data_IF_403136258711
#
_entry.id   IF_403136258711
#
_cell.length_a   1.000
_cell.length_b   1.000
_cell.length_c   1.000
_cell.angle_alpha   90.00
_cell.angle_beta   90.00
_cell.angle_gamma   90.00
#
_symmetry.space_group_name_H-M   'P 1'
#
loop_
_entity.id
_entity.type
_entity.pdbx_description
1 polymer ?
#
# COMPACT_ATOMS: atom_id res chain seq x y z
N UNK A 1 -3.57 8.98 8.68
CA UNK A 1 -4.03 8.01 7.76
C UNK A 1 -3.45 7.64 6.81
N UNK A 2 -3.49 6.58 5.94
CA UNK A 2 -2.26 5.89 4.87
C UNK A 2 -2.77 6.32 3.98
N UNK A 3 -3.99 6.79 3.49
CA UNK A 3 -4.44 6.68 2.08
C UNK A 3 -4.26 8.10 1.38
N UNK A 4 -3.64 9.28 2.02
CA UNK A 4 -3.14 10.77 1.76
C UNK A 4 -3.01 10.24 0.37
N UNK A 5 -2.11 9.95 0.45
CA UNK A 5 -1.04 10.02 -1.27
C UNK A 5 -1.62 9.12 -2.09
N UNK A 6 -2.53 8.02 -2.10
CA UNK A 6 -2.88 7.47 -3.49
C UNK A 6 -4.26 8.59 -3.92
N UNK A 7 -5.02 9.40 -3.16
CA UNK A 7 -6.02 10.32 -3.12
C UNK A 7 -5.71 11.09 -4.62
N UNK A 8 -6.49 11.49 -5.37
CA UNK A 8 -6.16 12.21 -6.34
C UNK A 8 -6.00 13.88 -6.28
N UNK A 9 -6.32 14.20 -4.92
CA UNK A 9 -6.28 15.22 -4.71
C UNK A 9 -4.94 15.47 -3.45
N UNK A 10 -4.07 14.31 -3.81
CA UNK A 10 -2.75 14.18 -2.83
C UNK A 10 -2.08 15.67 -2.85
N UNK A 11 -1.96 16.09 -4.04
CA UNK A 11 -1.45 17.54 -3.98
C UNK A 11 -1.86 18.77 -2.76
N UNK A 12 -3.62 18.37 -2.65
CA UNK A 12 -4.36 19.68 -2.50
C UNK A 12 -4.04 19.26 -0.95
N UNK A 13 -4.26 17.98 -0.38
CA UNK A 13 -4.26 16.97 1.10
C UNK A 13 -3.19 17.63 1.74
N UNK A 14 -2.00 17.51 0.73
CA UNK A 14 -0.49 17.72 1.55
C UNK A 14 -0.25 19.71 1.57
N UNK A 15 -1.16 20.01 1.11
CA UNK A 15 -1.08 21.47 1.45
C UNK A 15 -2.06 21.68 2.33
N UNK A 16 -2.88 21.38 2.71
CA UNK A 16 -4.00 21.59 3.75
C UNK A 16 -3.20 21.25 5.22
N UNK A 17 -2.70 19.93 4.98
CA UNK A 17 -1.60 19.02 5.93
C UNK A 17 -0.61 19.75 7.03
N UNK A 18 -0.03 20.70 5.83
CA UNK A 18 1.02 21.45 6.13
C UNK A 18 0.53 22.83 6.67
N UNK A 19 -0.79 23.50 6.14
CA UNK A 19 -1.30 24.61 6.71
C UNK A 19 -1.59 24.16 8.14
N UNK A 20 -1.83 23.40 7.99
CA UNK A 20 -2.81 22.66 9.90
C UNK A 20 -1.44 22.60 11.08
N UNK A 21 -0.25 21.66 10.51
CA UNK A 21 1.27 21.96 11.42
C UNK A 21 1.65 23.18 11.09
N UNK A 22 1.61 24.31 10.42
CA UNK A 22 2.53 25.54 10.78
C UNK A 22 1.30 26.38 11.19
N UNK A 23 -0.26 26.52 11.73
CA UNK A 23 -0.91 26.65 11.97
C UNK A 23 -1.32 26.57 13.51
N UNK A 24 -1.22 25.11 14.05
CA UNK A 24 -1.78 24.63 14.72
C UNK A 24 -0.36 24.33 15.72
N UNK A 25 -0.44 23.72 16.71
CA UNK A 25 0.02 22.68 18.13
C UNK A 25 0.18 21.68 17.36
N UNK A 26 -0.52 20.73 16.37
CA UNK A 26 -0.70 19.39 15.86
C UNK A 26 0.14 19.30 15.29
N UNK A 27 0.47 18.36 15.01
CA UNK A 27 1.60 17.58 14.45
C UNK A 27 1.23 16.29 13.51
N UNK A 28 1.72 16.28 11.83
CA UNK A 28 0.89 15.57 11.15
C UNK A 28 1.54 14.64 10.79
N UNK A 29 1.49 13.44 10.90
CA UNK A 29 2.03 12.16 10.58
C UNK A 29 1.75 11.20 9.63
N UNK A 30 2.37 11.14 8.52
CA UNK A 30 1.63 10.33 7.25
C UNK A 30 2.26 9.17 7.68
N UNK A 31 1.93 7.76 8.28
CA UNK A 31 2.10 6.55 7.87
C UNK A 31 1.63 6.31 6.45
N UNK A 32 2.94 5.37 6.09
CA UNK A 32 2.55 4.41 4.68
C UNK A 32 2.10 3.12 5.02
N UNK A 33 1.35 3.02 3.69
CA UNK A 33 0.75 1.47 3.49
C UNK A 33 1.53 0.12 4.08
N UNK A 34 2.79 0.44 3.08
CA UNK A 34 3.68 -0.26 3.00
C UNK A 34 5.51 -0.48 3.04
N UNK A 35 6.26 -1.06 4.38
CA UNK A 35 7.46 -0.89 4.36
C UNK A 35 8.25 -0.44 3.26
N UNK A 36 9.17 0.58 3.44
CA UNK A 36 9.94 1.24 2.61
C UNK A 36 9.32 2.26 1.23
N UNK A 37 8.16 2.61 1.48
CA UNK A 37 7.33 3.60 0.48
C UNK A 37 8.04 4.96 0.55
N UNK A 38 8.63 5.64 1.66
CA UNK A 38 9.31 6.57 1.88
C UNK A 38 10.79 6.09 1.15
N UNK A 39 11.13 5.22 0.98
CA UNK A 39 12.66 5.02 0.97
C UNK A 39 12.62 4.95 -0.82
N UNK A 40 11.76 4.42 -1.42
CA UNK A 40 10.98 4.29 -2.40
C UNK A 40 11.18 5.42 -3.26
N UNK A 41 10.70 6.45 -2.70
CA UNK A 41 9.77 7.50 -2.96
C UNK A 41 11.32 8.40 -2.83
N UNK A 42 12.06 8.38 -2.39
CA UNK A 42 13.19 9.69 -1.54
C UNK A 42 14.09 9.01 -2.99
N UNK A 43 14.23 8.07 -3.38
CA UNK A 43 15.66 7.30 -3.81
C UNK A 43 15.74 7.10 -5.32
N UNK A 44 14.03 6.67 -5.49
CA UNK A 44 13.76 6.03 -6.86
C UNK A 44 13.05 7.86 -7.69
N UNK A 45 13.11 7.52 -9.32
CA UNK A 45 12.42 8.78 -10.09
C UNK A 45 11.01 7.88 -10.26
N UNK A 46 9.97 8.22 -9.67
CA UNK A 46 8.68 7.58 -10.03
C UNK A 46 7.73 8.45 -10.94
N UNK A 47 8.46 7.94 -12.23
CA UNK A 47 7.64 7.73 -13.31
C UNK A 47 6.27 7.35 -13.53
N UNK A 48 4.71 7.88 -13.72
CA UNK A 48 3.58 7.35 -14.26
C UNK A 48 3.56 7.01 -15.67
N UNK A 49 4.30 7.57 -16.25
CA UNK A 49 4.41 7.30 -18.15
C UNK A 49 4.93 5.74 -18.11
N UNK A 50 4.25 5.06 -18.75
CA UNK A 50 4.63 3.73 -19.19
C UNK A 50 5.23 4.29 -20.36
N UNK A 51 6.40 3.90 -20.65
CA UNK A 51 6.85 4.18 -21.85
C UNK A 51 6.61 3.07 -22.79
N UNK A 52 6.66 3.42 -23.85
CA UNK A 52 6.56 2.09 -25.13
C UNK A 52 7.42 1.73 -24.85
N UNK A 53 7.09 -0.33 -24.85
CA UNK A 53 8.01 -1.48 -24.86
C UNK A 53 7.78 -2.60 -23.96
N UNK A 54 8.13 -3.38 -23.83
CA UNK A 54 8.49 -4.13 -22.82
C UNK A 54 8.51 -4.17 -21.04
N UNK A 55 7.60 -4.33 -20.73
CA UNK A 55 7.78 -4.32 -18.97
C UNK A 55 8.77 -5.45 -18.24
N UNK A 56 9.48 -4.75 -17.31
CA UNK A 56 9.88 -5.68 -16.07
C UNK A 56 9.06 -5.86 -14.83
N UNK A 57 7.99 -6.63 -14.39
CA UNK A 57 7.76 -6.85 -13.18
C UNK A 57 8.57 -7.26 -12.00
N UNK A 58 8.70 -6.29 -10.85
CA UNK A 58 9.68 -6.79 -9.90
C UNK A 58 8.46 -7.02 -8.51
N UNK A 59 7.71 -8.17 -8.08
CA UNK A 59 6.97 -9.05 -7.79
C UNK A 59 5.71 -7.53 -8.28
N UNK A 60 5.44 -7.60 -9.12
CA UNK A 60 4.64 -6.74 -9.99
C UNK A 60 4.17 -7.77 -11.89
N UNK A 61 2.46 -7.45 -12.19
CA UNK A 61 2.63 -8.16 -13.35
C UNK A 61 3.78 -7.05 -14.20
N UNK A 62 4.11 -7.80 -15.55
CA UNK A 62 4.84 -7.27 -16.09
C UNK A 62 4.81 -8.03 -17.74
N UNK A 63 5.35 -7.84 -18.56
CA UNK A 63 5.45 -8.89 -19.78
C UNK A 63 6.92 -9.61 -19.64
N UNK A 64 7.24 -9.53 -18.76
CA UNK A 64 8.24 -10.66 -17.79
C UNK A 64 7.94 -10.63 -16.25
N UNK A 65 7.76 -11.57 -15.56
CA UNK A 65 7.90 -10.81 -14.27
C UNK A 65 8.74 -11.46 -13.76
N UNK A 66 9.75 -11.40 -12.58
CA UNK A 66 10.36 -11.60 -11.56
C UNK A 66 9.83 -11.20 -10.17
N UNK A 67 9.74 -12.38 -9.72
CA UNK A 67 8.41 -11.90 -8.65
C UNK A 67 8.58 -13.53 -7.27
N UNK A 68 8.67 -13.18 -6.08
CA UNK A 68 8.40 -14.38 -5.48
C UNK A 68 6.89 -14.96 -5.69
N UNK A 69 6.18 -14.81 -6.65
CA UNK A 69 4.61 -15.81 -6.63
C UNK A 69 5.02 -16.84 -7.71
N UNK A 70 4.03 -17.82 -7.76
CA UNK A 70 4.08 -18.99 -7.99
C UNK A 70 4.42 -19.16 -9.46
N UNK A 71 3.50 -18.07 -10.18
CA UNK A 71 3.54 -17.43 -11.60
C UNK A 71 4.71 -16.88 -12.00
N UNK A 72 5.29 -16.68 -11.46
CA UNK A 72 6.44 -15.54 -11.90
C UNK A 72 7.30 -16.06 -13.03
N UNK A 73 8.12 -15.40 -14.32
CA UNK A 73 8.89 -15.86 -15.23
C UNK A 73 10.16 -16.23 -14.34
N UNK A 74 10.34 -15.95 -13.58
CA UNK A 74 11.53 -15.71 -12.70
C UNK A 74 11.60 -15.48 -11.11
N UNK A 75 11.99 -16.56 -10.43
CA UNK A 75 11.42 -16.56 -9.08
C UNK A 75 12.48 -15.05 -8.50
N UNK A 76 12.08 -14.72 -7.60
CA UNK A 76 12.98 -13.89 -6.59
C UNK A 76 12.49 -14.27 -4.85
N UNK A 77 13.70 -13.67 -4.44
CA UNK A 77 13.48 -13.37 -3.03
C UNK A 77 12.37 -13.01 -2.96
N UNK A 78 11.68 -13.14 -1.44
CA UNK A 78 10.50 -12.86 -0.53
C UNK A 78 11.92 -11.56 0.44
N UNK A 79 10.58 -10.88 0.99
CA UNK A 79 11.38 -10.05 2.45
C UNK A 79 12.05 -10.60 3.26
N UNK A 80 11.69 -11.80 3.71
CA UNK A 80 12.25 -12.69 4.68
C UNK A 80 13.59 -13.32 4.25
N UNK A 81 13.58 -13.49 2.84
CA UNK A 81 14.84 -14.40 2.32
C UNK A 81 16.24 -13.06 1.35
N UNK A 82 16.12 -12.05 2.06
CA UNK A 82 17.01 -11.30 1.18
C UNK A 82 17.76 -10.22 2.72
N UNK A 83 18.42 -10.06 2.91
CA UNK A 83 19.00 -8.65 3.58
C UNK A 83 18.65 -7.34 2.47
N UNK A 84 18.82 -6.40 3.30
CA UNK A 84 18.16 -5.42 3.07
C UNK A 84 18.38 -4.24 4.38
N UNK A 85 17.78 -3.02 3.55
CA UNK A 85 17.99 -1.66 4.49
C UNK A 85 16.43 -1.20 3.98
N UNK A 86 15.33 -0.63 5.16
CA UNK A 86 14.02 0.08 4.74
C UNK A 86 14.01 1.39 5.04
N UNK A 87 14.03 2.61 4.66
CA UNK A 87 13.22 4.13 5.53
C UNK A 87 11.87 3.33 6.27
N UNK A 88 12.25 3.33 7.46
CA UNK A 88 10.55 3.11 8.47
C UNK A 88 10.31 4.77 8.35
N UNK A 89 8.80 4.39 9.14
CA UNK A 89 8.47 5.73 8.87
C UNK A 89 8.73 6.51 10.05
N UNK A 90 9.56 6.39 10.95
CA UNK A 90 10.51 7.47 11.94
C UNK A 90 11.66 7.86 11.36
N UNK A 91 11.43 7.36 9.75
CA UNK A 91 13.00 7.85 9.41
C UNK A 91 14.14 7.53 9.71
N UNK A 92 14.00 6.55 10.21
CA UNK A 92 15.43 5.45 10.18
C UNK A 92 15.23 4.83 9.34
N UNK A 93 17.02 4.84 8.59
CA UNK A 93 17.07 3.49 7.42
C UNK A 93 17.83 2.26 8.79
N UNK A 94 16.91 1.54 8.30
CA UNK A 94 16.97 0.06 9.31
C UNK A 94 17.53 -1.29 8.62
N UNK A 95 18.37 -2.24 9.40
CA UNK A 95 18.46 -3.18 8.88
C UNK A 95 17.92 -4.28 8.90
N UNK A 96 17.54 -4.92 7.70
CA UNK A 96 16.83 -6.21 7.63
C UNK A 96 17.66 -7.82 7.30
N UNK A 97 17.93 -8.88 8.02
CA UNK A 97 18.44 -9.66 7.87
C UNK A 97 17.63 -10.99 7.18
N UNK A 98 17.76 -11.91 6.58
CA UNK A 98 17.71 -12.82 5.90
C UNK A 98 16.77 -13.91 6.92
N UNK A 99 15.48 -14.67 6.73
CA UNK A 99 15.65 -15.23 7.81
C UNK A 99 15.10 -16.45 7.86
N UNK A 100 14.95 -16.95 5.77
CA UNK A 100 15.59 -18.10 5.38
C UNK A 100 16.30 -18.17 4.09
N UNK A 101 16.91 -19.39 4.20
CA UNK A 101 17.53 -19.45 2.93
C UNK A 101 16.80 -19.07 1.57
N UNK A 102 17.73 -18.74 0.64
CA UNK A 102 17.46 -18.66 -0.88
C UNK A 102 18.30 -19.09 -1.82
N UNK A 103 17.94 -19.94 -2.91
CA UNK A 103 19.11 -20.40 -3.60
C UNK A 103 18.62 -20.14 -5.17
N UNK A 104 17.66 -19.28 -5.15
CA UNK A 104 17.37 -18.00 -6.79
C UNK A 104 18.20 -17.13 -6.75
N UNK A 105 17.67 -16.04 -7.46
CA UNK A 105 18.25 -14.98 -7.97
C UNK A 105 17.74 -13.57 -7.36
N UNK A 106 18.44 -12.35 -7.07
CA UNK A 106 18.33 -11.39 -6.27
C UNK A 106 18.43 -10.80 -7.47
N UNK A 107 17.72 -9.08 -7.01
CA UNK A 107 17.82 -8.04 -7.99
C UNK A 107 19.02 -7.67 -8.65
N UNK A 108 19.96 -7.89 -7.73
CA UNK A 108 21.11 -7.41 -8.26
C UNK A 108 21.60 -8.30 -9.76
N UNK A 109 21.07 -9.37 -9.09
CA UNK A 109 21.68 -11.22 -10.42
C UNK A 109 20.93 -10.54 -11.51
N UNK A 110 19.89 -9.69 -11.66
CA UNK A 110 18.78 -9.85 -12.81
C UNK A 110 19.66 -8.03 -13.67
N UNK A 111 20.31 -7.21 -12.17
CA UNK A 111 21.03 -5.58 -13.01
C UNK A 111 21.87 -6.80 -13.74
N UNK A 112 22.86 -7.27 -13.15
CA UNK A 112 24.16 -7.59 -13.91
C UNK A 112 24.14 -8.78 -15.33
N UNK A 113 23.03 -9.44 -15.31
CA UNK A 113 22.71 -10.12 -16.41
C UNK A 113 22.08 -8.98 -17.54
N UNK A 114 21.86 -8.00 -17.05
CA UNK A 114 21.27 -6.58 -18.04
C UNK A 114 22.71 -5.77 -18.40
N UNK A 115 23.59 -6.17 -17.86
CA UNK A 115 24.64 -5.51 -18.11
C UNK A 115 24.83 -4.45 -17.38
N UNK A 116 24.76 -3.87 -15.91
CA UNK A 116 24.70 -2.98 -15.46
C UNK A 116 25.48 -3.77 -14.10
N UNK A 117 26.88 -2.82 -14.15
CA UNK A 117 27.90 -3.60 -13.40
C UNK A 117 27.72 -3.44 -11.86
N UNK A 118 26.93 -4.06 -10.79
CA UNK A 118 26.57 -4.08 -9.31
C UNK A 118 27.25 -5.05 -8.44
N UNK A 119 27.50 -4.32 -7.31
CA UNK A 119 28.27 -5.13 -6.62
C UNK A 119 27.34 -6.36 -6.30
N UNK A 120 27.90 -7.69 -5.49
CA UNK A 120 27.20 -8.67 -4.41
C UNK A 120 27.32 -8.25 -3.36
N UNK A 121 28.21 -7.80 -3.22
CA UNK A 121 28.48 -7.20 -1.79
C UNK A 121 27.61 -6.05 -0.85
N UNK A 122 27.62 -6.40 0.42
CA UNK A 122 26.66 -5.77 1.73
C UNK A 122 27.00 -4.45 1.34
N UNK A 123 27.84 -3.82 0.97
CA UNK A 123 28.24 -2.42 0.73
C UNK A 123 27.30 -1.17 0.24
N UNK A 124 26.07 -1.75 -0.10
CA UNK A 124 25.01 -1.12 -1.24
C UNK A 124 24.46 0.03 -0.15
N UNK A 125 24.59 -0.09 1.38
CA UNK A 125 24.32 1.19 1.81
C UNK A 125 25.17 2.71 1.86
N UNK A 126 26.44 2.15 1.56
CA UNK A 126 27.26 3.26 1.12
C UNK A 126 27.03 3.83 0.25
N UNK A 127 26.26 3.31 -1.04
CA UNK A 127 25.92 4.24 -2.32
C UNK A 127 24.55 4.84 -1.84
N UNK A 128 23.88 4.93 -0.85
CA UNK A 128 22.39 5.77 -1.17
C UNK A 128 23.03 7.15 -0.78
N UNK A 129 22.10 7.80 -1.80
CA UNK A 129 22.55 9.07 -2.02
C UNK A 129 22.64 10.15 -0.84
N UNK A 130 23.72 10.68 -0.36
CA UNK A 130 23.93 11.49 1.01
C UNK A 130 22.82 12.99 0.51
N UNK A 131 23.18 13.29 -0.74
CA UNK A 131 22.19 14.62 -0.75
C UNK A 131 20.88 14.47 -0.75
N UNK A 132 20.32 13.24 -0.59
CA UNK A 132 19.04 12.90 -0.25
C UNK A 132 18.77 12.62 1.82
N UNK A 133 20.17 12.92 2.31
CA UNK A 133 20.04 12.78 3.11
C UNK A 133 20.15 11.44 4.43
N UNK A 134 20.91 10.81 3.56
CA UNK A 134 21.48 8.86 3.55
C UNK A 134 23.16 9.04 4.35
N UNK A 135 22.98 8.45 5.22
CA UNK A 135 24.95 8.10 5.74
C UNK A 135 25.32 7.45 4.81
N UNK A 136 26.85 7.31 4.31
CA UNK A 136 27.51 6.09 4.09
C UNK A 136 28.47 5.24 4.98
N UNK A 137 27.14 4.57 5.66
CA UNK A 137 27.22 4.04 6.85
C UNK A 137 27.29 2.24 6.32
N UNK A 138 28.05 1.59 6.41
CA UNK A 138 28.00 0.26 6.11
C UNK A 138 27.14 -0.83 6.96
N UNK A 139 26.24 -1.80 6.01
CA UNK A 139 25.11 -2.82 6.38
C UNK A 139 25.85 -3.02 7.95
N UNK A 140 26.89 -3.82 7.74
CA UNK A 140 27.30 -4.47 8.96
C UNK A 140 27.38 -3.53 10.36
N UNK A 141 27.75 -2.40 10.02
CA UNK A 141 27.21 -1.60 11.16
C UNK A 141 26.27 -0.65 11.74
N UNK A 142 24.51 -1.05 11.20
CA UNK A 142 23.94 -1.11 11.20
C UNK A 142 23.25 -2.38 12.27
N UNK A 143 22.80 -1.06 13.57
CA UNK A 143 22.67 -1.62 14.68
C UNK A 143 20.73 -2.10 14.88
N UNK A 144 20.26 -3.38 15.06
CA UNK A 144 18.51 -3.22 14.78
C UNK A 144 18.18 -3.80 16.26
N UNK A 145 18.17 -3.48 17.33
CA UNK A 145 18.03 -4.20 18.78
C UNK A 145 17.21 -2.57 19.62
N UNK A 146 16.68 -2.89 20.70
CA UNK A 146 16.56 -1.88 21.59
C UNK A 146 17.73 -2.31 23.33
N UNK A 147 17.95 -1.36 23.53
CA UNK A 147 18.67 -2.11 24.97
C UNK A 147 17.76 -2.12 26.17
N UNK A 148 18.17 -2.75 27.48
CA UNK A 148 17.83 -3.06 28.64
C UNK A 148 16.38 -1.77 29.02
N UNK A 149 17.39 -0.45 29.01
CA UNK A 149 17.16 0.58 29.12
C UNK A 149 15.80 1.39 28.30
N UNK A 150 15.25 0.90 27.03
CA UNK A 150 14.42 1.15 26.20
C UNK A 150 15.03 1.80 25.10
N UNK A 151 16.46 2.43 24.99
CA UNK A 151 16.72 2.65 24.17
C UNK A 151 16.76 2.34 22.60
N UNK A 152 16.65 2.82 21.59
CA UNK A 152 16.78 2.73 20.40
C UNK A 152 17.63 2.74 19.90
N UNK A 153 18.80 1.23 19.43
CA UNK A 153 19.71 0.99 18.21
C UNK A 153 19.16 0.93 17.16
N UNK A 154 18.76 1.40 16.57
CA UNK A 154 18.20 0.99 15.55
C UNK A 154 18.48 1.82 14.10
N UNK A 155 19.56 0.97 13.68
CA UNK A 155 20.28 1.71 11.68
C UNK A 155 20.61 3.36 12.49
N UNK A 156 20.09 3.76 11.22
CA UNK A 156 20.16 5.71 11.56
C UNK A 156 19.41 6.77 11.43
N UNK A 157 19.74 8.05 11.83
CA UNK A 157 18.16 9.06 11.03
C UNK A 157 18.63 9.73 9.87
N UNK A 158 17.80 9.97 9.05
CA UNK A 158 17.87 10.80 7.77
C UNK A 158 17.85 11.83 8.25
N UNK A 159 19.34 12.47 7.22
CA UNK A 159 19.31 13.84 7.80
C UNK A 159 18.41 14.42 6.69
N UNK A 160 17.19 15.43 8.00
CA UNK A 160 16.33 15.88 7.21
C UNK A 160 16.27 17.29 6.99
N UNK A 161 17.52 17.59 6.72
CA UNK A 161 17.67 18.97 6.41
C UNK A 161 18.04 19.22 5.00
N UNK A 162 18.55 18.03 4.48
CA UNK A 162 18.54 18.06 3.19
C UNK A 162 17.36 18.28 2.50
N UNK A 163 16.11 17.97 2.90
CA UNK A 163 15.37 18.80 2.34
C UNK A 163 14.26 19.66 2.57
N UNK A 164 14.32 20.20 1.72
CA UNK A 164 13.87 21.98 1.64
C UNK A 164 12.22 22.17 2.23
N UNK A 165 12.33 22.89 2.66
CA UNK A 165 10.89 22.90 4.00
C UNK A 165 10.14 23.69 2.30
N UNK A 166 8.77 23.42 2.29
CA UNK A 166 7.86 23.50 1.66
C UNK A 166 7.69 25.19 2.30
N UNK A 167 8.06 26.51 1.43
CA UNK A 167 7.90 27.88 1.54
C UNK A 167 6.19 27.88 1.68
N UNK A 168 5.93 28.49 3.09
CA UNK A 168 4.48 29.07 3.30
C UNK A 168 3.50 29.55 2.45
N UNK A 169 2.91 29.02 1.03
CA UNK A 169 2.38 29.35 0.23
C UNK A 169 0.96 29.54 1.15
N UNK A 170 0.15 31.05 0.41
CA UNK A 170 -1.42 31.05 0.85
C UNK A 170 -2.17 29.85 0.35
N UNK A 171 -2.85 29.25 1.25
CA UNK A 171 -3.67 28.16 0.97
C UNK A 171 -4.69 28.43 0.40
N UNK A 172 -5.19 28.74 -0.65
CA UNK A 172 -6.69 28.85 -1.60
C UNK A 172 -7.35 27.09 -1.03
N UNK A 173 -8.62 27.16 -0.47
CA UNK A 173 -9.88 26.13 0.25
C UNK A 173 -10.01 25.86 -0.89
N UNK A 174 -9.76 24.28 -1.12
CA UNK A 174 -10.22 23.57 -2.10
C UNK A 174 -11.61 23.63 -2.36
N UNK A 175 -12.04 23.69 -3.50
CA UNK A 175 -13.85 23.32 -3.67
C UNK A 175 -14.32 21.87 -3.66
N UNK A 176 -15.09 21.86 -2.96
CA UNK A 176 -14.82 20.27 -2.58
C UNK A 176 -16.28 19.76 -3.66
N UNK A 177 -16.70 19.22 -4.51
CA UNK A 177 -17.75 18.66 -5.00
C UNK A 177 -18.92 18.24 -4.39
N UNK A 178 -19.73 17.96 -3.10
CA UNK A 178 -20.85 17.19 -2.86
C UNK A 178 -21.05 15.94 -4.07
N UNK A 179 -20.73 14.80 -3.02
CA UNK A 179 -21.03 13.38 -4.05
C UNK A 179 -22.49 13.02 -3.66
N UNK A 180 -23.39 13.20 -5.21
CA UNK A 180 -24.61 12.49 -4.96
C UNK A 180 -25.03 11.29 -5.46
N UNK A 181 -25.48 10.35 -4.79
CA UNK A 181 -25.31 9.28 -5.51
C UNK A 181 -27.03 8.86 -6.09
N UNK A 182 -27.35 8.08 -6.80
CA UNK A 182 -28.15 7.39 -7.60
C UNK A 182 -29.13 6.50 -6.32
N UNK A 183 -30.48 6.37 -6.89
CA UNK A 183 -31.28 5.60 -6.16
C UNK A 183 -30.15 3.95 -5.92
N UNK A 184 -29.76 3.67 -7.44
CA UNK A 184 -29.03 2.18 -7.21
C UNK A 184 -27.63 2.16 -6.99
N UNK A 185 -27.44 3.44 -6.61
CA UNK A 185 -25.93 3.66 -6.39
C UNK A 185 -24.82 3.31 -5.02
N UNK A 186 -24.15 3.32 -4.78
CA UNK A 186 -23.53 2.85 -3.19
C UNK A 186 -21.92 3.53 -3.14
N UNK A 187 -21.89 3.98 -2.01
CA UNK A 187 -20.32 4.18 -1.68
C UNK A 187 -19.60 3.07 -1.37
N UNK A 188 -18.86 2.37 -2.01
CA UNK A 188 -17.88 1.25 -1.70
C UNK A 188 -16.69 1.64 -1.79
N UNK A 189 -16.37 0.98 -0.29
CA UNK A 189 -15.18 1.38 0.30
C UNK A 189 -13.90 -0.11 0.31
N UNK A 190 -12.64 0.35 -0.67
CA UNK A 190 -11.74 -0.77 0.05
C UNK A 190 -11.25 -1.08 1.74
N UNK A 191 -11.61 -1.55 2.32
CA UNK A 191 -11.09 -1.76 3.69
C UNK A 191 -9.88 -2.94 3.91
N UNK A 192 -9.41 -3.01 4.67
CA UNK A 192 -8.75 -4.35 5.31
C UNK A 192 -9.41 -4.62 6.10
N UNK A 193 -9.90 -5.65 6.53
CA UNK A 193 -10.81 -6.44 7.36
C UNK A 193 -9.10 -6.69 8.42
N UNK A 194 -9.53 -6.64 10.17
CA UNK A 194 -8.26 -6.30 11.18
C UNK A 194 -7.32 -7.39 10.72
N UNK A 195 -7.61 -8.88 10.01
CA UNK A 195 -6.92 -9.82 10.10
C UNK A 195 -6.31 -9.86 8.92
N UNK A 196 -6.62 -8.94 7.74
CA UNK A 196 -5.56 -9.11 6.24
C UNK A 196 -5.25 -7.67 6.49
N UNK A 197 -3.92 -7.98 6.86
CA UNK A 197 -2.82 -6.44 7.09
C UNK A 197 -1.79 -6.67 5.73
N UNK A 198 -2.02 -7.63 4.79
CA UNK A 198 -1.02 -7.59 4.58
C UNK A 198 -1.47 -8.95 2.93
N UNK A 199 -0.40 -8.99 2.08
CA UNK A 199 -0.51 -9.86 0.57
C UNK A 199 -0.65 -11.33 1.34
N UNK A 200 0.25 -11.05 2.08
CA UNK A 200 0.70 -12.62 2.85
C UNK A 200 -0.53 -13.60 3.53
N UNK A 201 -1.48 -12.45 4.55
CA UNK A 201 -2.36 -12.94 5.40
C UNK A 201 -3.41 -13.44 4.66
N UNK A 202 -3.90 -13.53 3.35
CA UNK A 202 -4.68 -13.85 1.86
C UNK A 202 -3.98 -15.71 2.14
N UNK A 203 -2.64 -15.84 2.06
CA UNK A 203 -2.48 -17.18 2.47
C UNK A 203 -1.99 -18.16 3.68
N UNK A 204 -3.56 -17.40 4.60
CA UNK A 204 -3.26 -17.75 5.58
C UNK A 204 -4.97 -18.35 5.66
N UNK A 205 -5.00 -19.75 5.30
CA UNK A 205 -6.33 -20.24 5.11
C UNK A 205 -7.22 -20.59 6.04
N UNK A 206 -6.37 -20.50 7.23
CA UNK A 206 -7.10 -20.48 9.10
C UNK A 206 -7.95 -18.64 9.17
N UNK A 207 -7.40 -18.13 8.47
CA UNK A 207 -7.72 -16.81 8.97
C UNK A 207 -8.17 -15.97 7.19
N UNK A 208 -8.50 -17.15 5.87
CA UNK A 208 -9.08 -16.41 4.82
C UNK A 208 -10.31 -17.00 4.80
N UNK A 209 -11.85 -15.95 5.14
CA UNK A 209 -13.00 -16.03 5.20
C UNK A 209 -12.86 -15.90 3.22
N UNK A 210 -14.09 -16.13 3.01
CA UNK A 210 -15.16 -16.35 1.91
C UNK A 210 -14.95 -14.66 1.39
N UNK A 211 -15.21 -13.94 0.35
CA UNK A 211 -15.20 -12.47 0.01
C UNK A 211 -17.10 -12.59 0.39
N UNK A 212 -17.06 -11.32 0.92
CA UNK A 212 -18.25 -11.00 0.78
C UNK A 212 -18.63 -9.56 0.69
N UNK A 213 -19.68 -8.91 0.45
CA UNK A 213 -20.05 -7.30 0.63
C UNK A 213 -20.38 -7.02 2.33
N UNK A 214 -19.38 -6.46 3.29
CA UNK A 214 -20.00 -5.84 4.53
C UNK A 214 -20.24 -4.61 4.28
N UNK A 215 -21.65 -4.51 4.94
CA UNK A 215 -22.41 -3.54 4.85
C UNK A 215 -22.94 -3.04 6.10
N UNK A 216 -23.02 -1.81 6.24
CA UNK A 216 -24.03 -1.00 7.44
C UNK A 216 -25.38 -1.49 7.60
N UNK A 217 -25.51 -1.52 8.77
CA UNK A 217 -27.38 -1.90 8.88
C UNK A 217 -27.74 -0.47 8.53
N UNK A 218 -28.00 0.74 8.27
CA UNK A 218 -28.32 1.32 7.81
C UNK A 218 -28.77 1.22 6.15
N UNK A 219 -27.73 0.81 5.50
CA UNK A 219 -27.27 0.70 4.21
C UNK A 219 -28.18 -0.49 3.93
N UNK A 220 -28.19 -1.39 4.63
CA UNK A 220 -28.79 -2.66 4.35
C UNK A 220 -30.29 -2.29 4.68
N UNK A 221 -30.43 -1.85 5.60
CA UNK A 221 -32.28 -1.25 5.52
C UNK A 221 -32.65 -0.63 4.20
N UNK A 222 -31.64 0.89 4.33
CA UNK A 222 -31.88 1.63 2.98
C UNK A 222 -32.19 0.58 1.32
N UNK A 223 -31.21 -0.37 1.52
CA UNK A 223 -31.13 -1.45 0.19
C UNK A 223 -31.46 -2.49 0.20
N UNK A 224 -33.03 -3.08 1.27
CA UNK A 224 -33.49 -3.74 1.44
C UNK A 224 -32.88 -5.39 1.74
N UNK A 225 -31.85 -5.06 2.09
CA UNK A 225 -30.48 -6.28 2.11
C UNK A 225 -30.60 -7.16 3.27
N UNK A 226 -30.56 -8.25 3.19
CA UNK A 226 -30.53 -8.97 4.58
C UNK A 226 -29.07 -9.81 4.67
N UNK A 227 -28.69 -10.64 5.42
CA UNK A 227 -27.08 -11.35 5.84
C UNK A 227 -27.59 -12.60 4.49
N UNK A 228 -26.33 -12.57 4.20
CA UNK A 228 -25.95 -13.94 2.99
C UNK A 228 -26.97 -13.71 1.74
N UNK A 229 -27.73 -12.27 1.86
CA UNK A 229 -28.35 -11.83 0.40
C UNK A 229 -27.74 -12.30 -0.88
N UNK A 230 -27.76 -12.81 -2.24
CA UNK A 230 -26.43 -12.57 -3.03
C UNK A 230 -26.92 -11.41 -4.16
N UNK A 231 -26.02 -10.09 -4.39
CA UNK A 231 -26.03 -8.80 -4.89
C UNK A 231 -24.99 -9.09 -5.78
N UNK A 232 -25.15 -8.23 -6.96
CA UNK A 232 -23.92 -7.98 -7.74
C UNK A 232 -23.80 -6.95 -8.27
N UNK A 233 -22.68 -6.21 -7.78
CA UNK A 233 -21.97 -5.16 -7.76
C UNK A 233 -21.59 -4.90 -8.71
N UNK A 234 -21.75 -3.00 -9.37
CA UNK A 234 -21.08 -3.10 -11.24
C UNK A 234 -20.65 -2.04 -10.77
N UNK A 235 -19.03 -2.15 -11.32
CA UNK A 235 -17.78 -1.04 -10.65
C UNK A 235 -17.12 -0.82 -12.39
N UNK A 236 -17.25 0.35 -12.90
CA UNK A 236 -16.88 1.25 -14.21
C UNK A 236 -17.39 0.07 -15.34
N UNK A 237 -16.36 -0.54 -15.71
CA UNK A 237 -16.83 -1.93 -17.07
C UNK A 237 -16.54 -3.22 -16.09
N UNK A 238 -16.67 -3.59 -14.62
CA UNK A 238 -16.55 -4.77 -13.57
C UNK A 238 -17.66 -5.01 -13.17
N UNK A 239 -18.18 -6.11 -13.39
CA UNK A 239 -19.16 -6.80 -12.36
C UNK A 239 -18.48 -7.85 -11.79
N UNK A 240 -19.30 -7.85 -10.25
CA UNK A 240 -18.83 -8.62 -9.31
C UNK A 240 -20.13 -9.49 -8.38
N UNK A 241 -20.36 -10.47 -8.06
CA UNK A 241 -21.37 -11.22 -7.48
C UNK A 241 -20.56 -11.50 -6.28
N UNK A 242 -21.22 -11.10 -4.96
CA UNK A 242 -20.97 -11.83 -3.72
C UNK A 242 -22.12 -12.05 -2.61
N UNK A 243 -21.89 -12.77 -1.48
CA UNK A 243 -23.39 -12.48 -0.33
C UNK A 243 -22.63 -11.23 0.23
N UNK A 244 -23.67 -10.44 0.83
CA UNK A 244 -23.76 -9.64 1.92
C UNK A 244 -23.42 -10.24 3.76
N UNK A 245 -22.78 -9.26 4.15
CA UNK A 245 -22.74 -9.15 4.78
C UNK A 245 -22.94 -8.25 6.28
N UNK A 246 -24.32 -8.26 6.86
CA UNK A 246 -24.36 -6.87 7.57
C UNK A 246 -23.52 -7.22 8.62
N UNK A 247 -22.95 -5.87 8.76
CA UNK A 247 -22.00 -5.44 10.02
C UNK A 247 -22.49 -4.39 10.69
N UNK A 248 -23.06 -4.53 11.91
CA UNK A 248 -22.85 -3.34 13.23
C UNK A 248 -22.07 -2.61 13.83
N UNK A 249 -20.69 -3.24 13.40
CA UNK A 249 -19.66 -1.86 13.59
C UNK A 249 -19.24 -1.09 12.70
N UNK A 250 -20.10 -1.14 11.23
CA UNK A 250 -19.64 -0.64 10.29
C UNK A 250 -21.00 0.72 10.31
N UNK A 251 -20.59 1.96 10.22
CA UNK A 251 -21.15 2.97 10.56
C UNK A 251 -22.51 3.52 9.17
N UNK A 252 -21.10 3.31 8.19
CA UNK A 252 -22.01 4.05 7.12
C UNK A 252 -21.50 3.15 5.68
N UNK A 253 -21.95 2.86 4.48
CA UNK A 253 -21.58 2.50 3.51
C UNK A 253 -21.13 0.89 3.08
N UNK A 254 -20.69 0.79 1.97
CA UNK A 254 -20.04 -1.10 1.82
C UNK A 254 -18.92 -1.08 1.77
N UNK A 255 -18.12 -1.61 1.95
CA UNK A 255 -16.99 -2.22 1.97
C UNK A 255 -16.78 -3.56 1.40
N UNK A 256 -15.40 -3.65 0.76
CA UNK A 256 -15.14 -4.61 0.09
C UNK A 256 -13.54 -5.16 0.97
N UNK A 257 -13.49 -6.48 0.83
CA UNK A 257 -12.06 -6.54 1.56
C UNK A 257 -10.67 -5.84 0.50
N UNK A 258 -9.93 -5.39 1.43
CA UNK A 258 -8.54 -5.14 1.18
C UNK A 258 -7.63 -5.77 -0.55
N UNK A 259 -7.43 -7.21 -0.17
CA UNK A 259 -7.32 -8.05 -1.14
C UNK A 259 -7.79 -9.44 -0.99
N UNK A 260 -7.65 -9.89 -1.75
CA UNK A 260 -8.60 -11.39 -2.79
C UNK A 260 -7.55 -11.48 -3.74
N UNK A 261 -6.66 -12.72 -4.24
CA UNK A 261 -6.22 -12.97 -5.24
C UNK A 261 -6.80 -13.34 -6.35
N UNK A 262 -8.38 -14.07 -5.82
CA UNK A 262 -9.00 -14.56 -6.97
C UNK A 262 -10.46 -13.30 -7.69
N UNK A 263 -9.85 -12.52 -6.85
CA UNK A 263 -11.17 -11.64 -7.60
C UNK A 263 -10.29 -10.45 -7.67
N UNK A 264 -8.98 -10.35 -7.61
CA UNK A 264 -7.91 -8.76 -8.22
C UNK A 264 -9.20 -7.50 -7.43
N UNK A 265 -9.35 -7.53 -6.06
CA UNK A 265 -9.97 -6.67 -5.69
C UNK A 265 -9.22 -5.16 -5.40
N UNK A 266 -8.14 -5.29 -5.72
CA UNK A 266 -7.13 -3.70 -6.18
C UNK A 266 -7.59 -3.18 -7.48
N UNK A 267 -8.18 -3.60 -8.67
CA UNK A 267 -8.52 -3.45 -9.98
C UNK A 267 -9.72 -3.05 -9.62
N UNK A 268 -10.65 -3.13 -9.08
CA UNK A 268 -11.91 -2.13 -8.98
C UNK A 268 -11.78 -1.13 -8.06
N UNK A 269 -10.38 -0.30 -7.57
CA UNK A 269 -10.49 0.60 -7.27
C UNK A 269 -9.28 1.39 -7.46
N UNK A 270 -9.85 3.09 -8.23
CA UNK A 270 -8.03 3.79 -8.00
C UNK A 270 -8.00 4.77 -7.27
N UNK A 271 -9.17 4.67 -6.23
CA UNK A 271 -9.07 5.29 -4.89
C UNK A 271 -9.53 4.34 -3.89
N UNK A 272 -9.81 5.02 -2.50
CA UNK A 272 -9.88 4.27 -1.13
C UNK A 272 -11.49 3.72 -1.46
N UNK A 273 -12.13 4.61 -2.37
CA UNK A 273 -13.47 4.68 -2.27
C UNK A 273 -14.12 4.67 -4.40
N UNK A 274 -15.22 4.23 -4.55
CA UNK A 274 -16.00 4.07 -5.48
C UNK A 274 -17.34 4.18 -5.78
N UNK A 275 -18.06 4.59 -6.17
CA UNK A 275 -19.40 4.78 -6.71
C UNK A 275 -19.37 3.57 -7.49
N UNK A 276 -20.48 2.67 -6.83
CA UNK A 276 -20.82 1.40 -7.30
C UNK A 276 -22.36 1.22 -8.07
N UNK A 277 -22.92 0.64 -8.20
CA UNK A 277 -24.24 0.40 -8.80
C UNK A 277 -24.55 -1.40 -8.17
N UNK A 278 -25.31 -1.22 -7.17
CA UNK A 278 -25.53 -2.23 -6.08
C UNK A 278 -27.25 -2.78 -6.77
N UNK A 279 -27.48 -4.17 -7.13
CA UNK A 279 -28.51 -4.71 -7.79
C UNK A 279 -28.45 -6.31 -6.81
N UNK A 280 -29.85 -6.48 -6.29
CA UNK A 280 -30.44 -8.02 -5.41
C UNK A 280 -30.36 -8.86 -6.22
N UNK A 281 -29.64 -9.47 -6.63
CA UNK A 281 -30.63 -11.20 -6.71
C UNK A 281 -31.25 -12.43 -6.22
N UNK A 282 -30.94 -12.12 -4.91
CA UNK A 282 -32.01 -13.39 -4.17
C UNK A 282 -31.31 -13.78 -3.12
N UNK A 283 -32.07 -14.62 -2.47
CA UNK A 283 -31.50 -14.83 -1.19
C UNK A 283 -30.36 -16.02 -1.24
N UNK A 284 -29.36 -15.95 -0.90
CA UNK A 284 -28.85 -17.59 -0.79
C UNK A 284 -28.86 -18.70 -0.35
N UNK A 285 -29.78 -19.36 -0.76
CA UNK A 285 -30.40 -20.85 -0.06
C UNK A 285 -29.47 -21.94 0.10
N UNK A 286 -28.31 -21.64 0.67
CA UNK A 286 -27.45 -22.73 1.06
C UNK A 286 -27.01 -22.67 2.25
#
# INVERSE_FOLDING_TARGET
>A
GSDFYFHKNAKKLAKLLALIQNTTPFKVFLNPTHTNTLGVAIICDLDKNTQEGKTLGYNEKGDFSFSYEEHANLASASLNQQEGTFLNYDKRVVPTNAALEFKGYFLNDLANALGFDEEYTINYTKRLPINKGFSPIDFDHLDNFYTNAGDCKRGYELNLECFKQVAKKDFISPNFENLSLKEDEILLYSANPSYQFGRFSNRASAINEVIFLAVSENLAKEKNLKDKDLVKLKIKDKELSLSVRVDKDIKNGAFLPYFDEKLDTLSFFDERFVVANLEKLGANHE
#
